data_IF_938101626111
#
_entry.id   IF_938101626111
#
_cell.length_a   1.000
_cell.length_b   1.000
_cell.length_c   1.000
_cell.angle_alpha   90.00
_cell.angle_beta   90.00
_cell.angle_gamma   90.00
#
_symmetry.space_group_name_H-M   'P 1'
#
loop_
_entity.id
_entity.type
_entity.pdbx_description
1 polymer ?
#
# COMPACT_ATOMS: atom_id res chain seq x y z
N UNK A 1 -2.12 5.98 7.83
CA UNK A 1 -1.81 5.17 6.85
C UNK A 1 -0.61 5.83 5.83
N UNK A 2 0.35 6.22 5.91
CA UNK A 2 1.31 6.73 5.33
C UNK A 2 2.05 5.74 4.30
N UNK A 3 2.10 5.67 3.08
CA UNK A 3 2.72 5.45 1.71
C UNK A 3 4.57 5.40 2.17
N UNK A 4 4.88 3.47 2.39
CA UNK A 4 6.42 4.32 3.12
C UNK A 4 7.12 4.09 2.07
N UNK A 5 7.11 4.12 1.37
CA UNK A 5 7.66 4.32 -0.44
C UNK A 5 8.20 5.78 -0.61
N UNK A 6 7.02 6.81 0.25
CA UNK A 6 7.09 8.42 -0.29
C UNK A 6 7.10 9.02 1.89
N UNK A 7 7.88 10.37 1.34
CA UNK A 7 8.01 10.74 2.48
C UNK A 7 6.52 11.19 3.08
N UNK A 8 7.13 11.61 4.65
CA UNK A 8 5.65 12.16 5.63
C UNK A 8 5.71 13.30 5.37
N UNK A 9 4.60 13.69 4.41
CA UNK A 9 4.19 15.19 4.61
C UNK A 9 3.07 15.85 4.98
N UNK A 10 2.65 17.06 5.56
CA UNK A 10 1.89 17.75 5.70
C UNK A 10 0.19 16.89 5.50
N UNK A 11 -0.52 16.20 4.44
CA UNK A 11 -1.38 15.64 4.25
C UNK A 11 -1.53 14.54 5.10
N UNK A 12 -0.12 13.77 5.79
CA UNK A 12 -0.20 12.38 6.06
C UNK A 12 -0.51 12.89 7.63
N UNK A 13 -0.08 14.45 8.07
CA UNK A 13 -0.15 14.79 9.99
C UNK A 13 -1.36 15.12 9.71
N UNK A 14 -2.60 15.53 9.21
CA UNK A 14 -3.90 15.67 8.91
C UNK A 14 -4.32 14.36 9.68
N UNK A 15 -4.27 13.38 8.93
CA UNK A 15 -5.13 12.21 9.04
C UNK A 15 -4.74 11.57 10.45
N UNK A 16 -2.95 11.37 10.45
CA UNK A 16 -2.73 10.69 11.66
C UNK A 16 -3.57 11.82 13.60
N UNK A 17 -3.36 13.16 13.42
CA UNK A 17 -3.59 13.73 14.18
C UNK A 17 -5.44 13.62 14.55
N UNK A 18 -6.11 13.82 13.58
CA UNK A 18 -7.28 13.63 13.50
C UNK A 18 -8.36 12.34 14.19
N UNK A 19 -7.16 10.99 13.70
CA UNK A 19 -7.59 9.69 14.05
C UNK A 19 -7.18 9.97 15.45
N UNK A 20 -6.19 10.66 15.94
CA UNK A 20 -5.75 9.78 17.02
C UNK A 20 -6.59 10.68 18.11
N UNK A 21 -7.37 12.21 18.03
CA UNK A 21 -8.53 12.89 18.63
C UNK A 21 -9.31 11.66 18.95
N UNK A 22 -10.07 11.45 17.40
CA UNK A 22 -11.06 10.42 17.64
C UNK A 22 -10.86 9.58 18.56
N UNK A 23 -9.63 8.66 18.24
CA UNK A 23 -9.68 7.74 19.22
C UNK A 23 -9.26 8.14 20.70
N UNK A 24 -9.09 8.87 21.30
CA UNK A 24 -8.88 9.75 22.53
C UNK A 24 -10.35 9.58 22.79
N UNK A 25 -11.08 10.23 22.27
CA UNK A 25 -12.42 10.61 22.67
C UNK A 25 -13.44 9.46 22.52
N UNK A 26 -13.35 8.44 22.02
CA UNK A 26 -13.60 7.29 21.68
C UNK A 26 -13.45 6.66 23.16
N UNK A 27 -12.42 6.05 23.32
CA UNK A 27 -11.49 5.98 24.87
C UNK A 27 -12.08 6.26 25.97
N UNK A 28 -12.35 7.93 25.63
CA UNK A 28 -13.12 8.42 27.11
C UNK A 28 -14.29 8.40 27.24
N UNK A 29 -14.96 8.20 26.60
CA UNK A 29 -16.48 7.75 26.86
C UNK A 29 -17.05 6.15 26.69
N UNK A 30 -15.50 5.44 26.75
CA UNK A 30 -15.96 3.97 27.34
C UNK A 30 -15.97 2.95 26.12
N UNK A 31 -15.63 3.68 24.65
CA UNK A 31 -15.52 2.42 23.99
C UNK A 31 -14.17 1.58 23.85
N UNK A 32 -14.25 0.27 23.24
CA UNK A 32 -13.44 -0.25 22.93
C UNK A 32 -12.57 -0.13 21.61
N UNK A 33 -11.27 0.67 22.07
CA UNK A 33 -10.47 1.43 20.12
C UNK A 33 -9.33 0.90 20.28
N UNK A 34 -9.27 0.21 19.17
CA UNK A 34 -8.09 -0.04 18.58
C UNK A 34 -7.59 0.90 17.16
N UNK A 35 -6.52 1.25 17.42
CA UNK A 35 -5.48 2.23 16.92
C UNK A 35 -4.38 1.36 15.65
N UNK A 36 -5.16 1.49 14.41
CA UNK A 36 -4.33 0.41 13.35
C UNK A 36 -4.01 1.79 12.28
N UNK A 37 -2.32 1.20 12.40
CA UNK A 37 -1.53 2.42 11.41
C UNK A 37 -1.72 1.32 10.15
N UNK A 38 -2.98 1.01 9.32
CA UNK A 38 -2.55 0.43 7.64
C UNK A 38 -1.45 0.93 7.10
N UNK A 39 -0.51 0.60 6.53
CA UNK A 39 0.57 1.05 6.04
C UNK A 39 0.18 0.91 4.16
N UNK A 40 0.69 1.90 3.07
CA UNK A 40 0.58 1.88 2.06
C UNK A 40 2.16 1.35 1.41
N UNK A 41 2.07 -0.03 1.79
CA UNK A 41 3.68 -0.92 1.50
C UNK A 41 3.57 -1.96 0.72
N UNK A 42 2.53 -1.78 -0.47
CA UNK A 42 2.54 -2.66 -1.58
C UNK A 42 1.75 -1.63 -3.03
N UNK A 43 3.02 -1.45 -3.86
CA UNK A 43 2.74 -1.31 -4.96
C UNK A 43 3.63 -0.67 -6.23
N UNK A 44 3.52 -0.39 -7.29
CA UNK A 44 4.47 -0.16 -8.36
C UNK A 44 5.89 0.62 -7.74
N UNK A 45 5.47 1.75 -6.86
CA UNK A 45 6.41 2.54 -5.94
C UNK A 45 7.74 1.58 -5.81
N UNK A 46 7.37 0.73 -4.92
CA UNK A 46 8.24 -0.42 -4.32
C UNK A 46 9.44 -0.90 -5.19
N UNK A 47 8.36 -1.21 -6.64
CA UNK A 47 9.22 -1.64 -8.04
C UNK A 47 10.33 -0.42 -8.28
N UNK A 48 10.18 1.07 -8.49
CA UNK A 48 10.59 1.53 -8.65
C UNK A 48 12.01 1.89 -7.39
N UNK A 49 11.62 2.11 -6.27
CA UNK A 49 12.73 1.95 -5.04
C UNK A 49 13.79 0.80 -5.24
N UNK A 50 13.25 -0.23 -5.42
CA UNK A 50 13.92 -1.36 -5.91
C UNK A 50 14.82 -1.69 -6.81
N UNK A 51 14.02 -1.22 -8.05
CA UNK A 51 15.34 -0.79 -9.27
C UNK A 51 16.39 0.36 -9.15
N UNK A 52 15.23 1.57 -8.17
CA UNK A 52 16.32 2.76 -8.09
C UNK A 52 17.48 3.09 -6.86
N UNK A 53 17.41 1.68 -5.86
CA UNK A 53 18.70 1.25 -5.29
C UNK A 53 19.58 1.00 -5.37
N UNK A 54 19.78 0.12 -6.77
CA UNK A 54 20.68 -0.28 -7.64
C UNK A 54 21.48 0.40 -8.36
N UNK A 55 21.02 1.38 -8.74
CA UNK A 55 21.46 2.62 -9.50
C UNK A 55 21.82 4.24 -8.21
N UNK A 56 21.17 4.15 -7.71
CA UNK A 56 21.48 5.50 -6.65
C UNK A 56 21.49 4.83 -4.87
N UNK A 57 21.31 3.86 -4.90
CA UNK A 57 21.33 3.49 -3.44
C UNK A 57 22.78 3.44 -2.92
N UNK A 58 22.88 3.48 -1.37
CA UNK A 58 24.30 3.43 -0.72
C UNK A 58 24.24 2.40 0.44
N UNK A 59 24.62 1.83 0.66
CA UNK A 59 24.79 0.61 2.13
C UNK A 59 25.06 1.63 3.32
N UNK A 60 25.79 1.83 3.26
CA UNK A 60 26.69 2.83 4.38
C UNK A 60 25.72 4.15 4.93
N UNK A 61 25.04 4.59 3.73
CA UNK A 61 24.01 5.91 3.65
C UNK A 61 22.66 5.51 4.38
N UNK A 62 22.13 4.04 4.24
CA UNK A 62 21.36 3.56 4.71
C UNK A 62 21.26 3.13 5.94
N UNK A 63 22.61 2.77 6.79
CA UNK A 63 22.58 2.43 7.75
C UNK A 63 22.60 4.04 8.20
N UNK A 64 23.37 4.90 8.00
CA UNK A 64 23.66 6.37 8.92
C UNK A 64 22.01 6.48 8.77
N UNK A 65 21.46 7.18 7.44
CA UNK A 65 19.97 7.31 7.76
C UNK A 65 18.91 7.26 6.67
N UNK A 66 18.82 6.12 7.51
CA UNK A 66 17.73 5.04 6.49
C UNK A 66 16.65 6.18 5.56
N UNK A 67 15.94 6.91 6.28
CA UNK A 67 15.25 7.62 5.40
C UNK A 67 15.28 9.04 4.78
N UNK A 68 16.47 9.65 4.84
CA UNK A 68 16.47 10.47 4.42
C UNK A 68 16.91 10.18 3.02
N UNK A 69 18.13 8.88 2.97
CA UNK A 69 18.52 7.84 2.06
C UNK A 69 17.57 7.45 1.04
N UNK A 70 16.82 6.59 1.92
CA UNK A 70 15.33 6.43 0.95
C UNK A 70 14.64 7.24 0.40
N UNK A 71 14.51 8.33 0.61
CA UNK A 71 14.09 9.41 0.30
C UNK A 71 14.56 9.98 -1.15
N UNK A 72 15.72 10.41 -0.98
CA UNK A 72 16.61 10.64 -1.84
C UNK A 72 16.64 9.70 -3.45
N UNK A 73 16.91 8.79 -2.93
CA UNK A 73 16.90 6.98 -3.71
C UNK A 73 15.53 7.48 -4.52
N UNK A 74 14.53 7.11 -3.85
CA UNK A 74 13.00 7.53 -4.24
C UNK A 74 12.61 8.62 -5.16
N UNK A 75 13.22 10.03 -4.83
CA UNK A 75 12.98 10.97 -5.80
C UNK A 75 13.98 11.08 -7.19
N UNK A 76 15.18 10.27 -6.95
CA UNK A 76 15.99 10.32 -8.40
C UNK A 76 15.33 9.11 -9.13
N UNK A 77 15.01 8.17 -8.53
CA UNK A 77 14.22 6.75 -9.16
C UNK A 77 12.98 7.53 -10.31
N UNK A 78 12.15 8.29 -9.58
CA UNK A 78 10.98 8.58 -9.55
C UNK A 78 11.58 9.87 -11.10
N UNK A 79 12.44 10.59 -11.00
CA UNK A 79 13.19 11.40 -12.50
C UNK A 79 13.41 10.77 -13.61
N UNK A 80 14.29 9.54 -12.91
CA UNK A 80 14.71 8.23 -14.11
C UNK A 80 13.85 7.66 -14.46
N UNK A 81 12.59 7.39 -13.80
CA UNK A 81 11.63 6.57 -14.48
C UNK A 81 10.46 7.06 -15.57
N UNK A 82 10.54 8.72 -15.45
CA UNK A 82 10.12 9.34 -16.37
C UNK A 82 10.65 9.67 -17.43
N UNK A 83 11.76 9.73 -17.35
CA UNK A 83 12.62 10.08 -18.55
C UNK A 83 13.13 8.98 -19.15
N UNK A 84 13.24 7.61 -18.86
CA UNK A 84 13.98 6.12 -18.97
C UNK A 84 12.46 5.10 -19.30
N UNK A 85 11.87 5.09 -19.99
CA UNK A 85 11.08 4.06 -20.56
C UNK A 85 11.40 2.36 -19.91
N UNK A 86 12.56 2.36 -20.39
CA UNK A 86 14.01 1.10 -19.92
C UNK A 86 13.22 0.76 -18.33
N UNK A 87 14.16 1.84 -17.21
CA UNK A 87 14.31 1.61 -16.04
C UNK A 87 12.62 1.65 -15.67
N UNK A 88 11.48 2.06 -16.09
CA UNK A 88 10.09 1.81 -15.71
C UNK A 88 9.91 0.37 -15.90
N UNK A 89 10.20 0.26 -17.22
CA UNK A 89 9.84 -1.26 -17.29
C UNK A 89 10.53 -2.37 -16.66
N UNK A 90 11.90 -1.96 -16.14
CA UNK A 90 12.41 -2.56 -15.21
C UNK A 90 12.18 -2.53 -13.46
N UNK A 91 11.03 -1.39 -13.25
CA UNK A 91 10.84 -1.48 -12.05
C UNK A 91 9.23 -1.80 -12.10
N UNK A 92 8.49 -2.23 -13.25
CA UNK A 92 7.59 -3.01 -13.19
C UNK A 92 8.11 -4.46 -12.70
N UNK A 93 8.63 -4.95 -13.39
CA UNK A 93 9.46 -6.18 -13.71
C UNK A 93 10.08 -6.36 -12.09
N UNK A 94 10.36 -5.77 -11.67
CA UNK A 94 11.27 -5.69 -10.14
C UNK A 94 9.51 -5.99 -9.10
N UNK A 95 8.59 -5.12 -9.10
CA UNK A 95 7.18 -5.45 -8.46
C UNK A 95 6.47 -6.55 -9.37
N UNK A 96 6.48 -7.13 -9.97
CA UNK A 96 5.96 -8.30 -10.37
C UNK A 96 6.95 -9.50 -9.59
N UNK A 97 8.25 -9.18 -9.45
CA UNK A 97 9.19 -10.10 -8.39
C UNK A 97 8.90 -10.36 -7.49
N UNK A 98 8.37 -8.92 -6.60
CA UNK A 98 7.74 -9.05 -5.67
C UNK A 98 6.71 -9.76 -5.33
N UNK A 99 5.43 -9.70 -6.08
CA UNK A 99 4.40 -9.80 -6.47
C UNK A 99 4.54 -11.94 -6.26
N UNK A 100 5.03 -12.07 -7.29
CA UNK A 100 5.57 -13.41 -7.56
C UNK A 100 6.54 -14.44 -6.27
N UNK A 101 7.28 -13.43 -5.53
CA UNK A 101 7.91 -13.92 -4.04
C UNK A 101 9.08 -13.98 -3.98
N UNK A 102 9.59 -13.00 -5.45
CA UNK A 102 10.96 -13.59 -5.51
C UNK A 102 12.00 -12.90 -4.52
N UNK A 103 13.26 -14.21 -3.86
CA UNK A 103 13.49 -14.03 -2.23
C UNK A 103 14.01 -12.59 -2.23
N UNK A 104 15.03 -12.38 -3.16
CA UNK A 104 16.20 -11.01 -3.27
C UNK A 104 15.05 -10.11 -3.06
N UNK A 105 14.38 -9.49 -3.51
CA UNK A 105 13.47 -8.45 -4.16
C UNK A 105 12.47 -8.31 -2.73
N UNK A 106 12.02 -9.72 -2.14
CA UNK A 106 10.96 -9.88 -0.80
C UNK A 106 11.86 -9.08 0.20
N UNK A 107 13.39 -9.89 0.37
CA UNK A 107 14.00 -9.48 1.11
C UNK A 107 14.55 -8.13 1.40
N UNK A 108 14.52 -7.29 0.49
CA UNK A 108 14.70 -5.78 -0.03
C UNK A 108 13.56 -5.06 0.20
N UNK A 109 12.37 -5.14 0.04
CA UNK A 109 11.13 -4.77 0.17
C UNK A 109 11.15 -4.87 2.12
N UNK A 110 11.08 -5.71 2.83
CA UNK A 110 11.28 -6.06 3.95
C UNK A 110 12.01 -5.39 5.02
N UNK A 111 13.22 -5.16 4.01
CA UNK A 111 14.15 -4.35 5.30
C UNK A 111 14.06 -2.93 4.80
N UNK A 112 13.62 -2.26 3.85
CA UNK A 112 12.99 -0.90 3.59
C UNK A 112 11.79 -0.83 3.90
N UNK A 113 10.40 -1.37 4.22
CA UNK A 113 9.40 -2.03 5.40
C UNK A 113 9.93 -1.75 7.00
N UNK A 114 10.48 -2.28 7.25
CA UNK A 114 11.71 -2.12 8.64
C UNK A 114 11.78 -0.83 8.88
N UNK A 115 12.81 -0.50 8.20
CA UNK A 115 13.62 0.84 8.23
C UNK A 115 12.08 1.61 8.73
N UNK A 116 11.19 1.89 7.37
CA UNK A 116 10.30 3.00 7.78
C UNK A 116 9.63 3.03 8.61
N UNK A 117 9.42 1.37 9.27
CA UNK A 117 8.20 1.43 10.21
C UNK A 117 8.90 2.03 11.47
N UNK A 118 10.45 2.07 11.62
CA UNK A 118 11.14 2.40 12.88
C UNK A 118 11.04 4.22 12.97
N UNK A 119 11.48 4.36 11.82
CA UNK A 119 11.26 5.77 11.58
C UNK A 119 9.68 6.26 12.19
N UNK A 120 8.66 5.96 11.17
CA UNK A 120 7.56 6.50 11.57
C UNK A 120 7.25 6.25 12.70
N UNK A 121 7.33 5.17 13.78
CA UNK A 121 7.43 5.24 15.33
C UNK A 121 7.76 6.03 15.96
N UNK A 122 8.63 6.71 15.61
CA UNK A 122 9.80 7.89 16.46
C UNK A 122 9.21 8.95 16.38
N UNK A 123 8.52 9.12 15.04
CA UNK A 123 7.83 10.33 14.73
C UNK A 123 6.34 10.70 15.36
N UNK A 124 5.38 9.23 15.29
CA UNK A 124 4.39 9.37 15.92
C UNK A 124 4.60 9.30 17.38
N UNK A 125 5.94 8.68 18.17
CA UNK A 125 5.89 9.31 19.28
C UNK A 125 6.34 10.29 20.04
N UNK A 126 7.12 11.49 18.97
CA UNK A 126 6.72 12.84 19.16
C UNK A 126 5.61 13.73 19.11
N UNK A 127 4.75 13.07 18.31
CA UNK A 127 2.99 13.85 18.46
C UNK A 127 2.34 13.25 19.08
N UNK A 128 2.81 12.35 20.04
CA UNK A 128 2.20 11.77 21.11
C UNK A 128 0.92 10.66 20.29
N UNK A 129 1.52 10.39 19.30
CA UNK A 129 0.52 9.06 18.71
C UNK A 129 1.07 7.83 18.64
N UNK A 130 -0.16 6.73 19.22
CA UNK A 130 0.69 4.83 19.35
C UNK A 130 -0.27 4.53 18.83
N UNK A 131 0.08 3.43 18.45
CA UNK A 131 -0.67 2.10 17.37
C UNK A 131 -0.90 1.07 18.16
N UNK A 132 -1.98 0.41 18.29
CA UNK A 132 -1.77 -0.93 18.81
C UNK A 132 -1.13 -2.05 17.60
N UNK A 133 -2.08 -1.92 16.39
CA UNK A 133 -1.59 -2.73 15.31
C UNK A 133 -1.09 -1.76 14.26
N UNK A 134 0.12 -2.29 13.66
CA UNK A 134 0.86 -1.80 12.41
C UNK A 134 0.87 -2.86 11.35
N UNK A 135 -0.40 -2.26 10.29
CA UNK A 135 -0.72 -3.44 9.41
C UNK A 135 -0.21 -3.22 8.09
N UNK A 136 -0.95 -3.36 6.87
CA UNK A 136 -0.35 -2.91 5.61
C UNK A 136 -0.93 -3.43 4.25
N UNK A 137 -1.42 -3.37 3.11
CA UNK A 137 -1.57 -3.58 2.21
C UNK A 137 -0.74 -4.80 1.31
N UNK A 138 0.02 -4.74 1.96
CA UNK A 138 0.86 -6.68 1.69
C UNK A 138 0.43 -7.53 2.01
N UNK A 139 -0.61 -7.59 2.97
CA UNK A 139 -0.41 -8.67 4.37
C UNK A 139 -2.11 -8.87 3.69
N UNK A 140 -2.45 -8.55 2.81
CA UNK A 140 -4.34 -8.46 1.97
C UNK A 140 -3.73 -8.68 0.32
N UNK A 141 -2.83 -8.95 0.30
CA UNK A 141 -2.50 -9.72 -1.65
C UNK A 141 -3.01 -10.47 -1.60
N UNK A 142 -2.89 -11.94 -1.21
CA UNK A 142 -3.49 -13.10 -1.03
C UNK A 142 -5.25 -13.25 -1.04
N UNK A 143 -5.95 -12.20 0.16
CA UNK A 143 -6.90 -12.30 0.35
C UNK A 143 -7.40 -11.65 -0.90
N UNK A 144 -7.03 -10.66 -1.79
CA UNK A 144 -7.52 -9.74 -2.69
C UNK A 144 -7.91 -11.01 -3.45
N UNK A 145 -6.65 -11.57 -4.26
CA UNK A 145 -7.20 -12.47 -4.89
C UNK A 145 -7.94 -13.40 -5.17
N UNK A 146 -8.16 -14.03 -3.97
CA UNK A 146 -9.27 -14.89 -3.21
C UNK A 146 -10.73 -14.34 -3.30
N UNK A 147 -10.50 -12.96 -2.80
CA UNK A 147 -12.20 -12.50 -3.38
C UNK A 147 -12.17 -12.37 -5.02
N UNK A 148 -11.06 -11.64 -6.01
CA UNK A 148 -11.31 -12.11 -7.24
C UNK A 148 -11.95 -13.54 -7.74
N UNK A 149 -10.92 -14.55 -7.15
CA UNK A 149 -11.71 -15.87 -7.66
C UNK A 149 -13.23 -15.79 -7.34
N UNK A 150 -13.52 -15.65 -6.09
CA UNK A 150 -14.75 -16.05 -5.65
C UNK A 150 -16.00 -15.18 -6.36
N UNK A 151 -15.79 -13.85 -6.77
CA UNK A 151 -16.40 -13.10 -7.50
C UNK A 151 -16.56 -13.69 -9.08
N UNK A 152 -15.38 -14.31 -9.47
CA UNK A 152 -15.67 -15.15 -10.52
C UNK A 152 -16.42 -16.65 -10.30
N UNK A 153 -16.36 -17.20 -9.60
CA UNK A 153 -17.22 -18.18 -9.00
C UNK A 153 -18.57 -17.43 -8.80
N UNK A 154 -18.92 -16.46 -8.63
CA UNK A 154 -20.48 -16.43 -8.29
C UNK A 154 -21.21 -15.57 -9.18
N UNK A 155 -19.90 -15.73 -10.93
CA UNK A 155 -20.46 -14.66 -11.97
C UNK A 155 -20.92 -13.37 -11.80
N UNK A 156 -20.26 -12.81 -10.86
CA UNK A 156 -20.30 -11.53 -10.45
C UNK A 156 -19.33 -10.48 -10.99
N UNK A 157 -18.10 -11.11 -11.02
CA UNK A 157 -17.08 -10.48 -12.13
C UNK A 157 -17.17 -10.46 -13.74
N UNK A 158 -16.95 -9.46 -14.24
CA UNK A 158 -16.78 -8.91 -15.36
C UNK A 158 -15.74 -8.43 -16.36
N UNK A 159 -15.90 -8.34 -17.56
CA UNK A 159 -14.46 -7.66 -18.21
C UNK A 159 -14.73 -7.04 -18.55
N UNK A 160 -14.29 -5.66 -19.15
CA UNK A 160 -14.12 -4.50 -19.80
C UNK A 160 -13.46 -5.00 -21.03
N UNK A 161 -13.96 -4.06 -22.33
CA UNK A 161 -13.11 -4.42 -23.46
C UNK A 161 -11.69 -4.35 -23.72
N UNK A 162 -11.18 -3.00 -22.92
CA UNK A 162 -9.64 -3.22 -22.13
C UNK A 162 -9.28 -4.65 -21.59
N UNK A 163 -10.10 -5.21 -20.59
CA UNK A 163 -9.59 -6.28 -20.64
C UNK A 163 -9.72 -6.22 -18.75
N UNK A 164 -9.83 -4.77 -18.43
CA UNK A 164 -9.84 -4.88 -17.28
C UNK A 164 -11.12 -5.42 -16.21
N UNK A 165 -10.69 -6.07 -15.09
CA UNK A 165 -12.18 -7.00 -14.32
C UNK A 165 -12.76 -6.20 -13.65
N UNK A 166 -14.04 -6.07 -13.14
CA UNK A 166 -14.43 -5.17 -12.08
C UNK A 166 -15.99 -6.08 -12.12
N UNK A 167 -16.79 -5.02 -11.05
CA UNK A 167 -18.73 -5.58 -11.10
C UNK A 167 -19.06 -4.58 -11.01
N UNK A 168 -20.41 -4.45 -11.90
CA UNK A 168 -21.28 -3.13 -11.98
C UNK A 168 -21.98 -4.05 -10.25
N UNK A 169 -22.04 -2.23 -10.17
CA UNK A 169 -22.76 -1.79 -8.97
C UNK A 169 -24.01 -0.87 -9.32
N UNK A 170 -25.41 -1.65 -8.71
CA UNK A 170 -26.31 -0.28 -9.63
C UNK A 170 -26.26 0.93 -8.62
N UNK A 171 -26.80 1.68 -9.47
CA UNK A 171 -26.96 2.64 -9.06
C UNK A 171 -28.02 3.33 -7.91
N UNK A 172 -27.67 4.04 -6.69
CA UNK A 172 -28.88 4.63 -5.90
C UNK A 172 -29.62 5.56 -6.41
N UNK A 173 -30.47 5.65 -6.05
CA UNK A 173 -31.50 7.46 -5.87
C UNK A 173 -31.86 7.85 -7.47
N UNK A 174 -31.64 6.71 -8.34
CA UNK A 174 -31.47 7.28 -9.94
C UNK A 174 -30.27 7.62 -10.63
N UNK A 175 -29.27 7.07 -9.81
CA UNK A 175 -27.94 6.89 -10.50
C UNK A 175 -27.70 5.87 -11.87
N UNK A 176 -27.20 6.09 -12.50
CA UNK A 176 -26.63 4.98 -13.44
C UNK A 176 -25.91 3.75 -12.59
N UNK A 177 -25.90 2.47 -13.30
CA UNK A 177 -25.19 1.47 -12.97
C UNK A 177 -23.82 1.79 -12.94
N UNK A 178 -22.80 1.29 -11.88
CA UNK A 178 -21.42 2.21 -11.88
C UNK A 178 -20.46 0.71 -12.59
N UNK A 179 -19.61 0.58 -13.13
CA UNK A 179 -19.01 -0.29 -13.23
C UNK A 179 -17.66 -0.14 -12.29
N UNK A 180 -17.79 -0.96 -11.22
CA UNK A 180 -15.98 -0.72 -10.60
C UNK A 180 -14.61 -1.69 -10.80
N UNK A 181 -13.66 -1.22 -11.41
CA UNK A 181 -12.63 -1.97 -11.40
C UNK A 181 -12.19 -2.34 -9.98
N UNK A 182 -11.85 -3.62 -10.30
CA UNK A 182 -11.04 -4.51 -9.18
C UNK A 182 -10.03 -5.35 -9.39
N UNK A 183 -9.62 -5.17 -10.75
CA UNK A 183 -8.30 -5.88 -11.22
C UNK A 183 -7.53 -5.73 -12.65
N UNK A 184 -6.79 -5.57 -12.80
CA UNK A 184 -5.61 -5.54 -14.17
C UNK A 184 -6.07 -5.93 -15.45
N UNK A 185 -6.16 -5.86 -16.33
CA UNK A 185 -6.23 -6.89 -17.55
C UNK A 185 -5.20 -7.77 -17.50
N UNK A 186 -3.81 -7.76 -16.57
CA UNK A 186 -2.43 -8.51 -16.32
C UNK A 186 -3.51 -9.52 -15.00
N UNK A 187 -4.65 -9.79 -14.48
CA UNK A 187 -5.30 -10.07 -13.59
C UNK A 187 -3.98 -9.89 -12.39
N UNK A 188 -3.95 -8.22 -12.23
CA UNK A 188 -2.64 -8.01 -10.81
C UNK A 188 -4.35 -7.21 -10.00
N UNK A 189 -4.16 -7.19 -9.07
CA UNK A 189 -5.39 -6.51 -7.79
C UNK A 189 -5.15 -4.98 -7.68
N UNK A 190 -6.11 -4.50 -7.83
CA UNK A 190 -6.35 -2.92 -7.58
C UNK A 190 -6.47 -2.36 -5.94
N UNK A 191 -6.13 -1.56 -5.62
CA UNK A 191 -5.97 -0.67 -4.08
C UNK A 191 -7.60 -1.41 -4.11
N UNK A 192 -8.75 -0.87 -4.55
CA UNK A 192 -10.30 -1.08 -3.72
C UNK A 192 -10.28 -2.46 -3.39
N UNK A 193 -9.56 -3.81 -3.93
CA UNK A 193 -9.96 -4.69 -3.88
C UNK A 193 -9.09 -5.00 -2.70
N UNK A 194 -8.07 -4.85 -2.48
CA UNK A 194 -7.12 -4.82 -1.39
C UNK A 194 -7.77 -4.16 -0.50
N UNK A 195 -8.50 -3.32 -0.46
CA UNK A 195 -9.07 -2.51 0.86
C UNK A 195 -10.42 -3.18 1.15
N UNK A 196 -11.39 -3.69 0.14
CA UNK A 196 -12.28 -4.63 0.48
C UNK A 196 -12.34 -6.13 1.03
N UNK A 197 -11.25 -6.33 0.38
CA UNK A 197 -10.42 -7.76 1.29
C UNK A 197 -9.93 -7.46 3.03
N UNK A 198 -9.64 -5.84 3.29
CA UNK A 198 -8.65 -5.74 4.66
C UNK A 198 -10.37 -5.64 5.43
N UNK A 199 -10.85 -4.93 4.26
CA UNK A 199 -12.24 -5.19 5.44
C UNK A 199 -13.40 -6.01 5.73
N UNK A 200 -13.13 -7.03 4.85
CA UNK A 200 -13.52 -8.51 5.18
C UNK A 200 -12.82 -8.96 5.93
N UNK A 201 -11.43 -9.09 5.89
CA UNK A 201 -10.39 -9.76 6.63
C UNK A 201 -10.63 -9.10 8.51
N UNK A 202 -11.07 -7.80 8.89
CA UNK A 202 -11.01 -7.06 9.89
C UNK A 202 -12.47 -7.51 10.32
N UNK A 203 -13.28 -7.37 9.53
CA UNK A 203 -14.95 -7.55 10.04
C UNK A 203 -15.62 -9.28 10.49
N UNK A 204 -14.98 -10.12 9.62
CA UNK A 204 -15.14 -11.12 9.44
C UNK A 204 -14.28 -12.03 9.95
N UNK A 205 -13.33 -11.89 10.39
CA UNK A 205 -12.30 -12.58 11.26
C UNK A 205 -12.93 -13.41 12.60
N UNK A 206 -13.16 -14.60 12.63
CA UNK A 206 -13.45 -14.98 13.59
C UNK A 206 -13.37 -14.58 15.36
#
# INVERSE_FOLDING_TARGET
SPNIAKPFHVGHLRSTIIGNVLCNLHQFVGDDVTRINYLGDWGTQFGILSCGFGKFGNQAELEKNPLKHLLKVYVESNAEAEQNPAFRAEALRQFSDLESGNKVVVSQWKLFRELSIVNYTELYKRLGVTFDVIDGESNYSKAALELLDRLRTESRLQSREDGVLGIHVPGEGGEEDCFVPLAKSDGSSLYLTRCSATQRHLYLAP
#
